data_IF_223062350404
#
_entry.id   IF_223062350404
#
_cell.length_a   1.000
_cell.length_b   1.000
_cell.length_c   1.000
_cell.angle_alpha   90.00
_cell.angle_beta   90.00
_cell.angle_gamma   90.00
#
_symmetry.space_group_name_H-M   'P 1'
#
loop_
_entity.id
_entity.type
_entity.pdbx_description
1 polymer ?
#
# COMPACT_ATOMS: atom_id res chain seq x y z
N UNK A 1 -1.43 5.46 -10.44
CA UNK A 1 -0.29 6.64 -10.67
C UNK A 1 -0.07 6.95 -11.99
N UNK A 2 -0.26 8.14 -12.84
CA UNK A 2 0.26 8.46 -13.87
C UNK A 2 1.71 8.56 -14.16
N UNK A 3 1.87 9.26 -13.14
CA UNK A 3 3.55 9.62 -12.61
C UNK A 3 4.53 8.76 -12.65
N UNK A 4 3.91 7.23 -12.22
CA UNK A 4 4.75 6.35 -11.83
C UNK A 4 4.66 5.07 -12.15
N UNK A 5 3.07 5.15 -13.25
CA UNK A 5 2.86 4.03 -14.10
C UNK A 5 2.42 2.48 -13.10
N UNK A 6 1.86 3.73 -12.18
CA UNK A 6 1.59 2.06 -11.08
C UNK A 6 0.10 2.34 -10.98
N UNK A 7 -0.66 0.60 -11.50
CA UNK A 7 -1.90 0.86 -11.97
C UNK A 7 -3.21 0.94 -10.45
N UNK A 8 -3.63 2.12 -10.70
CA UNK A 8 -4.36 2.32 -9.38
C UNK A 8 -5.12 1.38 -8.42
N UNK A 9 -5.94 0.96 -9.47
CA UNK A 9 -6.64 -0.47 -8.68
C UNK A 9 -5.77 -1.54 -7.83
N UNK A 10 -4.47 -1.57 -8.02
CA UNK A 10 -3.96 -2.47 -7.35
C UNK A 10 -3.33 -1.59 -6.22
N UNK A 11 -2.72 -0.26 -6.33
CA UNK A 11 -2.65 0.26 -5.21
C UNK A 11 -3.60 0.48 -3.96
N UNK A 12 -4.00 1.11 -4.83
CA UNK A 12 -5.72 1.04 -3.19
C UNK A 12 -6.43 0.05 -3.08
N UNK A 13 -5.98 -1.43 -3.38
CA UNK A 13 -6.34 -2.94 -3.20
C UNK A 13 -4.78 -3.23 -1.69
N UNK A 14 -4.14 -2.96 -2.15
CA UNK A 14 -2.76 -2.96 -1.14
C UNK A 14 -3.31 -2.32 0.02
N UNK A 15 -3.53 -0.88 -0.10
CA UNK A 15 -3.77 -0.13 0.71
C UNK A 15 -4.89 -0.42 2.09
N UNK A 16 -5.81 -0.94 1.54
CA UNK A 16 -7.07 -1.27 1.96
C UNK A 16 -6.38 -2.67 2.96
N UNK A 17 -6.03 -3.70 2.53
CA UNK A 17 -5.72 -4.88 2.56
C UNK A 17 -4.37 -4.53 4.05
N UNK A 18 -3.51 -3.51 3.64
CA UNK A 18 -2.39 -3.01 5.11
C UNK A 18 -2.83 -2.47 5.67
N UNK A 19 -4.04 -1.41 5.53
CA UNK A 19 -4.78 -0.55 6.83
C UNK A 19 -6.02 -0.42 7.17
N UNK A 20 -6.49 -1.82 6.92
CA UNK A 20 -7.66 -2.68 7.11
C UNK A 20 -8.81 -1.70 6.80
N UNK A 21 -9.91 -1.94 7.21
CA UNK A 21 -11.22 -1.25 7.45
C UNK A 21 -11.53 -0.13 6.35
N UNK A 22 -11.28 0.08 4.94
CA UNK A 22 -11.36 1.10 4.15
C UNK A 22 -10.93 2.12 4.65
N UNK A 23 -10.13 2.41 5.46
CA UNK A 23 -8.86 3.29 6.36
C UNK A 23 -9.53 3.85 6.90
N UNK A 24 -11.32 4.20 7.48
CA UNK A 24 -11.80 4.76 8.28
C UNK A 24 -11.34 4.19 9.79
N UNK A 25 -10.86 2.71 10.33
CA UNK A 25 -10.49 2.46 11.38
C UNK A 25 -9.14 2.28 11.46
N UNK A 26 -8.34 2.83 10.98
CA UNK A 26 -6.71 2.77 11.00
C UNK A 26 -6.06 3.77 11.64
N UNK A 27 -5.67 3.96 12.53
CA UNK A 27 -4.69 4.70 13.20
C UNK A 27 -3.59 5.33 12.50
N UNK A 28 -3.14 4.39 11.65
CA UNK A 28 -1.77 4.70 10.65
C UNK A 28 -2.32 5.70 9.62
N UNK A 29 -3.56 5.81 9.19
CA UNK A 29 -4.15 6.63 8.14
C UNK A 29 -4.46 7.56 8.81
N UNK A 30 -5.55 7.43 9.70
CA UNK A 30 -6.17 8.46 10.13
C UNK A 30 -5.24 10.16 10.88
N UNK A 31 -3.94 9.40 11.55
CA UNK A 31 -3.23 10.17 12.49
C UNK A 31 -1.85 10.06 11.93
N UNK A 32 -1.05 9.38 11.29
CA UNK A 32 -0.21 9.70 10.13
C UNK A 32 -0.01 9.72 8.93
N UNK A 33 -0.81 9.83 8.28
CA UNK A 33 -1.55 9.77 6.95
C UNK A 33 -0.53 8.70 6.37
N UNK A 34 -0.35 7.53 6.49
CA UNK A 34 0.34 6.32 5.96
C UNK A 34 -0.79 4.93 5.57
N UNK A 35 -0.43 4.94 4.16
CA UNK A 35 -1.72 4.46 3.54
C UNK A 35 -1.30 3.26 3.62
N UNK A 36 -0.23 2.90 3.63
CA UNK A 36 0.58 1.76 3.07
C UNK A 36 1.53 0.23 4.61
N UNK A 37 1.08 0.92 5.30
CA UNK A 37 2.30 0.36 6.66
C UNK A 37 3.58 0.64 6.14
N UNK A 38 3.88 1.63 5.71
CA UNK A 38 5.36 2.19 5.60
C UNK A 38 6.33 2.39 6.47
N UNK A 39 7.74 1.76 6.67
CA UNK A 39 8.49 2.24 7.53
C UNK A 39 9.37 3.28 7.75
N UNK A 40 9.69 3.81 8.39
CA UNK A 40 10.62 4.98 8.13
C UNK A 40 10.66 6.33 9.46
N UNK A 41 11.48 7.07 9.35
CA UNK A 41 11.78 8.37 10.28
C UNK A 41 11.00 9.56 9.37
N UNK A 42 9.95 10.41 10.47
CA UNK A 42 9.73 10.09 11.43
C UNK A 42 8.92 9.15 12.08
N UNK A 43 8.82 8.35 12.89
CA UNK A 43 7.87 7.40 13.34
C UNK A 43 6.28 8.18 13.60
N UNK A 44 5.79 6.87 13.57
CA UNK A 44 3.87 7.50 13.71
C UNK A 44 3.87 7.40 15.35
N UNK A 45 3.68 8.29 16.14
CA UNK A 45 3.70 7.90 17.66
C UNK A 45 5.09 7.24 18.12
N UNK A 46 6.28 7.97 17.73
CA UNK A 46 7.44 7.42 17.84
C UNK A 46 7.71 5.78 17.11
N UNK A 47 7.51 5.17 16.75
CA UNK A 47 6.99 4.03 16.52
C UNK A 47 8.00 4.03 14.95
N UNK A 48 8.17 2.28 14.81
CA UNK A 48 8.66 1.70 13.17
C UNK A 48 7.82 2.26 11.92
N UNK A 49 6.28 2.55 12.36
CA UNK A 49 5.86 3.29 11.31
C UNK A 49 6.02 4.58 11.10
N UNK A 50 6.04 5.01 9.47
CA UNK A 50 6.64 6.26 8.85
C UNK A 50 5.08 7.67 9.34
N UNK A 51 5.44 8.56 9.87
CA UNK A 51 4.71 9.47 9.70
C UNK A 51 4.75 10.39 8.68
N UNK A 52 3.59 10.68 8.36
CA UNK A 52 3.52 12.26 6.76
C UNK A 52 3.09 13.16 7.00
N UNK A 53 3.24 14.37 6.63
CA UNK A 53 2.78 15.59 6.91
C UNK A 53 1.17 15.84 6.61
N UNK A 54 1.09 15.03 5.58
CA UNK A 54 0.05 15.47 4.86
C UNK A 54 -0.60 13.71 4.47
N UNK A 55 -2.04 13.87 3.97
CA UNK A 55 -2.54 12.51 3.36
C UNK A 55 -1.87 12.55 2.05
N UNK A 56 -2.00 13.02 1.01
CA UNK A 56 -1.56 13.21 -0.10
C UNK A 56 0.29 12.81 -0.31
N UNK A 57 0.97 13.38 0.68
CA UNK A 57 2.63 12.93 0.95
C UNK A 57 2.61 11.51 1.32
N UNK A 58 1.67 10.75 2.21
CA UNK A 58 1.62 9.49 2.92
C UNK A 58 0.89 8.17 0.88
N UNK A 59 0.26 9.13 0.49
CA UNK A 59 -0.59 8.35 -0.66
C UNK A 59 0.77 8.17 -2.03
N UNK A 60 1.32 9.41 -1.75
CA UNK A 60 2.74 9.60 -3.71
C UNK A 60 3.87 8.69 -2.99
N UNK A 61 4.21 8.91 -1.22
CA UNK A 61 5.50 7.75 -1.20
C UNK A 61 5.05 6.40 -1.55
N UNK A 62 3.62 6.33 -0.89
CA UNK A 62 3.24 4.23 -1.26
C UNK A 62 3.42 4.65 -2.61
N UNK A 63 2.65 4.89 -3.83
CA UNK A 63 2.95 4.87 -4.99
C UNK A 63 4.22 4.76 -5.65
N UNK A 64 5.36 5.57 -5.14
CA UNK A 64 6.62 5.74 -5.22
C UNK A 64 7.17 3.77 -4.99
N UNK A 65 7.12 4.29 -3.98
CA UNK A 65 7.42 2.92 -3.35
C UNK A 65 7.32 1.80 -4.29
N UNK A 66 5.78 1.56 -4.71
CA UNK A 66 5.19 0.55 -5.77
C UNK A 66 6.27 0.74 -6.85
N UNK A 67 6.39 1.74 -7.40
CA UNK A 67 6.82 2.00 -8.85
C UNK A 67 8.28 1.44 -8.79
N UNK A 68 9.06 1.90 -7.98
CA UNK A 68 10.49 1.78 -7.81
C UNK A 68 10.86 0.79 -7.39
N UNK A 69 10.18 0.15 -6.49
CA UNK A 69 10.69 -1.47 -5.71
C UNK A 69 9.86 -2.47 -5.65
N UNK A 70 8.77 -2.83 -6.65
CA UNK A 70 8.17 -3.42 -7.62
C UNK A 70 8.17 -3.19 -9.19
N UNK A 71 7.42 -2.39 -9.65
CA UNK A 71 7.10 -2.15 -10.77
C UNK A 71 8.38 -2.25 -12.26
N UNK A 72 9.65 -1.43 -11.31
CA UNK A 72 10.45 -1.25 -12.04
C UNK A 72 11.07 -2.75 -12.14
N UNK A 73 10.88 -3.59 -11.38
CA UNK A 73 11.84 -4.47 -11.37
C UNK A 73 10.51 -5.99 -12.11
N UNK A 74 9.73 -5.17 -12.53
CA UNK A 74 8.91 -6.48 -12.90
C UNK A 74 7.60 -7.22 -12.07
N UNK A 75 8.21 -6.80 -11.09
CA UNK A 75 7.09 -7.47 -9.97
C UNK A 75 5.44 -6.22 -10.25
N UNK A 76 4.69 -6.63 -10.67
CA UNK A 76 3.32 -5.66 -11.83
C UNK A 76 2.16 -6.42 -11.17
N UNK A 77 1.71 -7.77 -10.83
CA UNK A 77 1.01 -8.30 -10.02
C UNK A 77 1.18 -9.04 -8.94
N UNK A 78 -0.08 -8.84 -8.02
CA UNK A 78 0.07 -9.26 -6.49
C UNK A 78 0.57 -10.57 -6.20
N UNK A 79 0.63 -11.68 -7.39
CA UNK A 79 1.46 -12.85 -7.50
C UNK A 79 2.63 -12.55 -7.54
N UNK A 80 3.61 -11.70 -8.45
CA UNK A 80 4.70 -11.47 -8.58
C UNK A 80 4.91 -11.09 -7.45
N UNK A 81 4.18 -9.87 -6.51
CA UNK A 81 4.89 -9.44 -5.44
C UNK A 81 5.20 -9.88 -3.72
N UNK A 82 3.81 -10.79 -3.69
CA UNK A 82 3.70 -11.81 -2.63
C UNK A 82 4.63 -12.36 -1.94
N UNK A 83 5.34 -12.60 -2.16
CA UNK A 83 7.11 -13.03 -2.11
C UNK A 83 7.68 -12.18 -0.95
N UNK A 84 8.34 -10.80 -1.89
CA UNK A 84 8.50 -9.71 -1.45
C UNK A 84 8.03 -8.94 -0.55
N UNK A 85 6.86 -8.44 -0.73
CA UNK A 85 5.49 -7.70 0.09
C UNK A 85 5.47 -8.84 1.09
N UNK A 86 4.86 -9.77 1.15
CA UNK A 86 4.56 -10.57 2.63
C UNK A 86 4.96 -11.95 2.13
N UNK A 87 6.00 -12.21 2.43
CA UNK A 87 7.24 -13.45 2.09
C UNK A 87 6.78 -14.58 2.69
N UNK A 88 5.70 -14.37 4.33
CA UNK A 88 5.93 -15.62 4.87
C UNK A 88 4.46 -15.91 3.95
N UNK A 89 3.64 -15.44 3.75
CA UNK A 89 2.11 -15.61 3.28
C UNK A 89 1.84 -16.07 1.75
N UNK A 90 0.74 -17.45 1.89
CA UNK A 90 0.45 -17.79 0.50
C UNK A 90 -1.09 -17.57 0.48
N UNK A 91 -1.33 -16.74 1.02
CA UNK A 91 -2.78 -15.78 0.47
C UNK A 91 -2.93 -14.46 0.39
N UNK A 92 -1.86 -13.66 0.66
CA UNK A 92 -1.73 -11.91 0.46
C UNK A 92 -2.36 -11.79 -0.97
N UNK A 93 -1.43 -12.44 -2.08
CA UNK A 93 -1.98 -11.78 -3.18
C UNK A 93 -3.59 -11.98 -3.47
N UNK A 94 -4.29 -13.42 -3.19
CA UNK A 94 -5.69 -13.66 -3.57
C UNK A 94 -6.33 -12.64 -3.06
N UNK A 95 -6.06 -12.41 -1.58
CA UNK A 95 -6.70 -11.35 -0.84
C UNK A 95 -6.69 -9.88 -1.74
N UNK A 96 -5.90 -9.42 -2.08
CA UNK A 96 -5.58 -8.09 -3.06
C UNK A 96 -5.79 -8.37 -4.36
N UNK A 97 -5.96 -9.15 -5.11
CA UNK A 97 -7.18 -9.55 -5.85
C UNK A 97 -8.32 -9.72 -6.00
N UNK A 98 -9.17 -10.21 -4.64
CA UNK A 98 -10.43 -9.89 -3.96
C UNK A 98 -10.59 -8.00 -4.34
N UNK A 99 -9.52 -7.92 -2.94
CA UNK A 99 -10.08 -6.22 -3.04
C UNK A 99 -10.10 -5.71 -4.43
N UNK A 100 -9.13 -5.78 -5.51
CA UNK A 100 -9.02 -5.54 -7.01
C UNK A 100 -10.84 -5.46 -7.17
N UNK A 101 -11.22 -6.23 -7.37
CA UNK A 101 -12.48 -6.99 -8.19
C UNK A 101 -13.79 -6.34 -7.60
N UNK A 102 -13.52 -5.81 -5.72
CA UNK A 102 -14.20 -4.89 -5.04
C UNK A 102 -14.47 -3.41 -5.38
N UNK A 103 -12.71 -2.61 -5.69
CA UNK A 103 -12.78 -1.42 -6.00
C UNK A 103 -13.09 -1.42 -7.30
N UNK A 104 -13.23 -2.50 -8.31
CA UNK A 104 -13.74 -2.04 -9.89
C UNK A 104 -14.98 -2.21 -10.07
N UNK A 105 -16.00 -2.90 -9.36
CA UNK A 105 -17.47 -2.83 -9.22
C UNK A 105 -18.07 -1.87 -8.94
N UNK A 106 -17.28 -1.33 -7.74
CA UNK A 106 -17.79 0.27 -7.29
C UNK A 106 -18.10 1.41 -7.92
#
# INVERSE_FOLDING_TARGET
SIEYEVDPYLAVSISLLETGCKWGCSRLVRECNNVGGMKGNPGCFGGSFRKFETLEDGIEAFIKLLSTGYYKKGLTTPELMEKKYAGGSNTWAAKVNNYINQVKEA
#
